data_IF_514981539196
#
_entry.id   IF_514981539196
#
_cell.length_a   1.000
_cell.length_b   1.000
_cell.length_c   1.000
_cell.angle_alpha   90.00
_cell.angle_beta   90.00
_cell.angle_gamma   90.00
#
_symmetry.space_group_name_H-M   'P 1'
#
loop_
_entity.id
_entity.type
_entity.pdbx_description
1 polymer ?
#
# COMPACT_ATOMS: atom_id res chain seq x y z
N UNK A 1 10.14 6.21 23.46
CA UNK A 1 9.13 7.33 23.57
C UNK A 1 8.53 7.19 21.96
N UNK A 2 9.72 7.64 20.76
CA UNK A 2 9.26 7.63 19.34
C UNK A 2 8.42 6.48 18.88
N UNK A 3 8.59 5.43 19.24
CA UNK A 3 7.97 4.26 18.62
C UNK A 3 6.63 3.90 18.52
N UNK A 4 6.22 4.19 19.87
CA UNK A 4 4.81 4.34 20.10
C UNK A 4 4.08 5.14 19.60
N UNK A 5 4.36 6.18 19.75
CA UNK A 5 3.69 7.94 18.82
C UNK A 5 3.91 7.47 17.23
N UNK A 6 4.54 7.08 16.69
CA UNK A 6 4.67 6.65 15.15
C UNK A 6 3.85 4.98 14.92
N UNK A 7 3.26 4.31 15.66
CA UNK A 7 2.48 3.43 15.66
C UNK A 7 1.38 4.04 15.46
N UNK A 8 0.91 4.95 16.92
CA UNK A 8 -0.62 5.82 16.84
C UNK A 8 -0.70 6.55 16.10
N UNK A 9 0.32 7.12 15.56
CA UNK A 9 0.25 7.54 13.74
C UNK A 9 0.11 6.76 12.64
N UNK A 10 0.13 5.74 12.85
CA UNK A 10 -0.25 4.73 11.68
C UNK A 10 -1.44 4.44 11.74
N UNK A 11 -2.13 4.65 13.23
CA UNK A 11 -3.43 3.85 13.34
C UNK A 11 -4.57 4.84 13.12
N UNK A 12 -4.19 6.21 12.90
CA UNK A 12 -4.81 7.38 12.67
C UNK A 12 -4.88 7.41 11.22
N UNK A 13 -3.79 7.18 10.60
CA UNK A 13 -3.71 7.13 8.88
C UNK A 13 -4.37 6.53 8.34
N UNK A 14 -4.50 4.65 9.24
CA UNK A 14 -5.32 3.64 8.82
C UNK A 14 -7.24 4.14 8.64
N UNK A 15 -6.99 5.36 9.35
CA UNK A 15 -8.65 5.68 9.75
C UNK A 15 -8.90 6.59 8.60
N UNK A 16 -8.37 7.64 8.55
CA UNK A 16 -8.21 8.41 7.59
C UNK A 16 -8.59 7.71 6.27
N UNK A 17 -7.40 6.82 6.00
CA UNK A 17 -7.20 6.09 4.72
C UNK A 17 -8.82 5.75 4.12
N UNK A 18 -9.29 4.85 5.23
CA UNK A 18 -10.52 3.77 5.36
C UNK A 18 -11.71 4.88 4.61
N UNK A 19 -11.71 5.84 5.23
CA UNK A 19 -12.63 7.08 5.08
C UNK A 19 -12.68 7.01 3.73
N UNK A 20 -11.58 7.68 3.36
CA UNK A 20 -10.73 8.19 1.96
C UNK A 20 -11.52 7.11 1.15
N UNK A 21 -10.99 5.73 1.16
CA UNK A 21 -10.89 4.78 -0.14
C UNK A 21 -12.63 4.54 0.01
N UNK A 22 -13.47 4.61 1.11
CA UNK A 22 -15.15 4.59 1.15
C UNK A 22 -15.58 5.86 0.24
N UNK A 23 -15.11 7.07 0.29
CA UNK A 23 -14.86 7.81 -0.83
C UNK A 23 -14.91 7.84 -2.14
N UNK A 24 -13.45 7.09 -2.57
CA UNK A 24 -13.06 6.80 -3.63
C UNK A 24 -13.94 5.66 -4.17
N UNK A 25 -14.38 4.39 -3.51
CA UNK A 25 -14.69 3.28 -4.01
C UNK A 25 -16.68 3.80 -4.78
N UNK A 26 -17.23 4.68 -4.51
CA UNK A 26 -18.59 5.44 -5.02
C UNK A 26 -17.70 6.09 -6.18
N UNK A 27 -16.64 6.30 -6.35
CA UNK A 27 -16.28 7.27 -8.01
C UNK A 27 -15.18 6.72 -8.86
N UNK A 28 -14.59 5.43 -8.69
CA UNK A 28 -13.59 5.24 -9.56
C UNK A 28 -14.09 3.56 -9.56
N UNK A 29 -15.03 3.56 -10.58
CA UNK A 29 -15.51 2.20 -11.11
C UNK A 29 -14.40 2.16 -12.49
N UNK A 30 -14.05 0.89 -12.70
CA UNK A 30 -13.90 0.68 -14.54
C UNK A 30 -14.65 -0.36 -14.94
N UNK A 31 -14.35 -0.71 -16.50
CA UNK A 31 -15.17 -1.25 -17.05
C UNK A 31 -14.75 -2.40 -16.90
N UNK A 32 -15.32 -3.61 -16.51
CA UNK A 32 -14.78 -5.34 -16.79
C UNK A 32 -15.55 -6.04 -17.17
N UNK A 33 -16.68 -5.59 -18.43
CA UNK A 33 -17.85 -6.20 -19.09
C UNK A 33 -18.63 -5.78 -19.72
N UNK A 34 -19.19 -6.60 -20.34
CA UNK A 34 -20.63 -5.95 -21.21
C UNK A 34 -21.66 -5.82 -19.59
N UNK A 35 -21.79 -4.56 -19.75
CA UNK A 35 -22.38 -3.77 -18.52
C UNK A 35 -22.34 -4.02 -17.19
N UNK A 36 -20.69 -4.11 -17.19
CA UNK A 36 -20.05 -4.88 -15.74
C UNK A 36 -18.89 -3.24 -15.39
N UNK A 37 -18.96 -2.93 -13.87
CA UNK A 37 -18.14 -2.56 -13.90
C UNK A 37 -17.91 -2.48 -12.62
N UNK A 38 -16.57 -2.26 -11.98
CA UNK A 38 -16.00 -3.21 -11.12
C UNK A 38 -15.05 -2.06 -10.19
N UNK A 39 -14.89 -1.66 -8.75
CA UNK A 39 -13.97 -0.38 -8.39
C UNK A 39 -12.83 -0.65 -8.67
N UNK A 40 -11.69 0.94 -8.67
CA UNK A 40 -10.38 0.46 -9.35
C UNK A 40 -9.82 0.02 -8.47
N UNK A 41 -9.82 0.24 -6.50
CA UNK A 41 -9.18 -0.40 -5.58
C UNK A 41 -10.59 -1.52 -5.00
N UNK A 42 -10.61 -2.72 -5.72
CA UNK A 42 -11.45 -3.89 -5.11
C UNK A 42 -11.34 -3.77 -3.66
N UNK A 43 -9.85 -3.68 -3.04
CA UNK A 43 -9.76 -4.00 -2.12
C UNK A 43 -9.47 -3.32 -1.34
N UNK A 44 -9.17 -2.67 0.08
CA UNK A 44 -8.80 -1.66 0.95
C UNK A 44 -7.06 -1.60 0.74
N UNK A 45 -6.50 -2.82 0.91
CA UNK A 45 -4.87 -3.63 1.13
C UNK A 45 -4.54 -3.00 -0.12
N UNK A 46 -4.88 -2.44 -1.06
CA UNK A 46 -4.35 -1.91 -2.67
C UNK A 46 -4.33 -0.78 -2.22
N UNK A 47 -5.01 0.03 -1.74
CA UNK A 47 -5.09 1.34 -1.79
C UNK A 47 -4.23 1.95 -0.56
N UNK A 48 -4.32 1.23 1.05
CA UNK A 48 -3.84 1.75 1.73
C UNK A 48 -2.83 0.30 2.19
N UNK A 49 -1.56 -0.16 2.25
CA UNK A 49 -0.74 -1.37 3.27
C UNK A 49 -0.45 -0.92 4.80
N UNK A 50 -1.45 -1.28 5.58
CA UNK A 50 -0.98 -1.11 6.75
C UNK A 50 0.38 -1.99 7.55
N UNK A 51 0.22 -3.01 7.43
CA UNK A 51 1.31 -4.29 7.33
C UNK A 51 2.55 -3.23 7.29
N UNK A 52 2.71 -2.69 5.68
CA UNK A 52 4.14 -2.07 5.82
C UNK A 52 4.16 -0.45 6.29
N UNK A 53 2.79 0.04 6.80
CA UNK A 53 3.31 1.15 7.88
C UNK A 53 4.23 0.87 9.18
N UNK A 54 3.08 -0.05 9.43
CA UNK A 54 3.76 -0.61 10.95
C UNK A 54 4.77 -1.31 11.22
N UNK A 55 5.48 -1.77 9.83
CA UNK A 55 7.13 -2.04 9.60
C UNK A 55 7.92 -0.92 9.66
N UNK A 56 7.80 -0.36 8.74
CA UNK A 56 7.73 1.20 8.89
C UNK A 56 8.40 2.08 10.23
N UNK A 57 7.19 2.02 10.83
CA UNK A 57 7.14 2.57 12.31
C UNK A 57 7.99 1.91 12.89
N UNK A 58 8.50 0.60 13.02
CA UNK A 58 8.72 -0.58 14.01
C UNK A 58 10.57 -0.63 12.95
N UNK A 59 10.87 0.38 12.87
CA UNK A 59 12.47 0.39 11.85
C UNK A 59 12.87 -0.81 11.05
N UNK A 60 11.86 -1.87 10.78
CA UNK A 60 12.44 -2.72 9.66
C UNK A 60 12.15 -2.25 8.37
N UNK A 61 13.75 -2.06 7.79
CA UNK A 61 13.90 -2.17 6.34
C UNK A 61 13.79 -2.98 5.64
N UNK A 62 12.84 -3.26 4.74
CA UNK A 62 12.48 -4.62 3.55
C UNK A 62 13.43 -4.38 2.75
N UNK A 63 14.26 -5.22 2.77
CA UNK A 63 15.09 -5.33 0.85
C UNK A 63 14.72 -5.80 -0.17
N UNK A 64 14.67 -5.12 -1.27
CA UNK A 64 14.22 -5.04 -2.11
C UNK A 64 14.43 -6.92 -2.88
N UNK A 65 13.51 -7.40 -3.16
CA UNK A 65 13.67 -8.92 -3.54
C UNK A 65 14.28 -8.80 -4.60
N UNK A 66 14.26 -7.74 -5.29
CA UNK A 66 15.27 -7.60 -6.86
C UNK A 66 16.87 -6.73 -6.71
N UNK A 67 17.06 -6.96 -5.01
CA UNK A 67 18.12 -6.00 -5.04
C UNK A 67 19.67 -6.34 -5.65
N UNK A 68 19.92 -7.83 -5.66
CA UNK A 68 20.77 -8.46 -6.76
C UNK A 68 20.50 -8.39 -7.85
N UNK A 69 19.55 -8.11 -9.13
CA UNK A 69 19.19 -8.39 -10.20
C UNK A 69 19.99 -7.21 -11.08
N UNK A 70 20.23 -5.80 -10.02
CA UNK A 70 21.19 -4.76 -10.89
C UNK A 70 22.43 -5.45 -11.38
N UNK A 71 23.24 -6.01 -10.11
CA UNK A 71 24.31 -6.81 -10.52
C UNK A 71 25.01 -7.85 -11.21
N UNK A 72 23.53 -8.54 -11.63
CA UNK A 72 23.61 -9.50 -12.59
C UNK A 72 23.26 -9.32 -13.68
N UNK A 73 22.60 -8.11 -14.07
CA UNK A 73 22.24 -7.39 -15.57
C UNK A 73 23.43 -6.66 -15.91
N UNK A 74 24.39 -5.99 -14.64
CA UNK A 74 25.79 -5.29 -15.08
C UNK A 74 26.63 -6.00 -15.77
N UNK A 75 26.94 -7.46 -15.49
CA UNK A 75 27.96 -8.88 -15.52
C UNK A 75 27.95 -9.37 -16.81
N UNK A 76 26.36 -8.77 -16.87
CA UNK A 76 25.98 -10.24 -18.31
C UNK A 76 25.47 -9.45 -19.41
N UNK A 77 26.36 -7.79 -19.75
CA UNK A 77 25.99 -6.64 -20.87
C UNK A 77 27.12 -7.01 -21.72
#
# INVERSE_FOLDING_TARGET
>A
MMRAVRLKQVDMDYRNHMQAYLNFVVKAEKKTGKNKTTPVYRHFKKFYNYEKEVEKAKGITRKNRFAGIGEILKKGG
#
